data_IF_486948964521
#
_entry.id   IF_486948964521
#
_cell.length_a   1.000
_cell.length_b   1.000
_cell.length_c   1.000
_cell.angle_alpha   90.00
_cell.angle_beta   90.00
_cell.angle_gamma   90.00
#
_symmetry.space_group_name_H-M   'P 1'
#
loop_
_entity.id
_entity.type
_entity.pdbx_description
1 polymer ?
#
# COMPACT_ATOMS: atom_id res chain seq x y z
N UNK A 1 36.63 -47.67 -9.18
CA UNK A 1 37.24 -48.21 -10.41
C UNK A 1 36.05 -49.60 -10.64
N UNK A 2 35.45 -49.40 -11.86
CA UNK A 2 34.22 -50.33 -12.25
C UNK A 2 34.95 -50.99 -13.66
N UNK A 3 34.42 -53.30 -13.21
CA UNK A 3 34.70 -53.39 -14.47
C UNK A 3 33.24 -54.66 -13.83
N UNK A 4 32.89 -55.22 -15.21
CA UNK A 4 32.53 -55.36 -16.01
C UNK A 4 31.55 -55.99 -16.80
N UNK A 5 30.55 -56.21 -17.90
CA UNK A 5 30.04 -56.98 -18.76
C UNK A 5 28.88 -57.78 -18.08
N UNK A 6 28.03 -57.74 -18.33
CA UNK A 6 27.19 -58.00 -20.14
C UNK A 6 27.17 -59.66 -19.57
N UNK A 7 26.20 -60.17 -19.55
CA UNK A 7 24.84 -60.58 -20.51
C UNK A 7 24.15 -61.43 -20.07
N UNK A 8 23.35 -61.72 -20.62
CA UNK A 8 22.07 -62.74 -21.02
C UNK A 8 21.07 -63.25 -19.83
N UNK A 9 20.07 -63.27 -20.30
CA UNK A 9 19.04 -64.34 -19.92
C UNK A 9 18.08 -64.43 -18.44
N UNK A 10 17.22 -63.47 -18.44
CA UNK A 10 16.39 -63.67 -17.08
C UNK A 10 15.55 -65.08 -17.41
N UNK A 11 15.10 -65.61 -16.27
CA UNK A 11 14.12 -65.11 -15.01
C UNK A 11 14.41 -65.68 -14.29
N UNK A 12 14.00 -64.61 -12.96
CA UNK A 12 13.79 -65.05 -11.50
C UNK A 12 15.02 -65.34 -10.41
N UNK A 13 15.30 -64.79 -9.54
CA UNK A 13 14.84 -65.10 -8.08
C UNK A 13 15.73 -63.83 -7.36
N UNK A 14 15.16 -63.44 -6.61
CA UNK A 14 14.96 -62.95 -5.07
C UNK A 14 16.13 -61.34 -5.05
N UNK A 15 15.06 -61.00 -4.37
CA UNK A 15 15.60 -59.84 -3.49
C UNK A 15 17.18 -59.24 -3.35
N UNK A 16 16.75 -57.93 -2.85
CA UNK A 16 17.53 -56.85 -1.76
C UNK A 16 16.18 -55.71 -1.97
N UNK A 17 15.59 -55.25 -0.99
CA UNK A 17 14.99 -54.49 -0.79
C UNK A 17 15.78 -53.03 -0.27
N UNK A 18 16.45 -52.34 -1.10
CA UNK A 18 16.76 -50.33 -0.50
C UNK A 18 16.24 -49.72 -1.83
N UNK A 19 15.12 -49.06 -1.37
CA UNK A 19 14.74 -48.49 -2.31
C UNK A 19 15.23 -46.53 -1.64
N UNK A 20 16.40 -46.08 -2.18
CA UNK A 20 16.84 -45.16 -2.15
C UNK A 20 16.02 -44.44 -3.93
N UNK A 21 15.23 -44.38 -4.50
CA UNK A 21 14.37 -43.81 -5.21
C UNK A 21 14.82 -42.46 -5.04
N UNK A 22 15.07 -42.01 -6.42
CA UNK A 22 14.87 -40.37 -6.85
C UNK A 22 13.77 -40.39 -6.37
N UNK A 23 13.78 -39.27 -6.42
CA UNK A 23 12.51 -38.51 -6.20
C UNK A 23 12.37 -37.54 -7.63
N UNK A 24 11.54 -38.81 -8.09
CA UNK A 24 11.17 -38.03 -9.67
C UNK A 24 10.13 -37.01 -9.04
N UNK A 25 10.54 -35.72 -9.48
CA UNK A 25 9.46 -35.13 -9.42
C UNK A 25 8.19 -34.81 -10.13
N UNK A 26 6.85 -35.61 -9.70
CA UNK A 26 6.20 -35.72 -10.30
C UNK A 26 4.95 -34.28 -10.59
N UNK A 27 5.49 -34.03 -12.05
CA UNK A 27 4.29 -32.83 -11.99
C UNK A 27 3.11 -32.50 -11.36
N UNK A 28 2.63 -30.90 -11.13
CA UNK A 28 1.70 -30.54 -10.88
C UNK A 28 0.43 -31.12 -11.88
N UNK A 29 -0.14 -31.80 -11.35
CA UNK A 29 -1.28 -32.94 -12.79
C UNK A 29 -2.34 -31.04 -12.38
N UNK A 30 -2.81 -30.81 -13.71
CA UNK A 30 -3.75 -29.61 -13.40
C UNK A 30 -4.99 -30.62 -12.91
N UNK A 31 -5.18 -30.38 -11.90
CA UNK A 31 -6.39 -30.54 -10.44
C UNK A 31 -8.19 -30.31 -11.44
N UNK A 32 -8.22 -29.57 -12.10
CA UNK A 32 -9.64 -28.46 -13.03
C UNK A 32 -9.40 -28.09 -14.45
N UNK A 33 -9.92 -28.49 -15.25
CA UNK A 33 -10.52 -27.61 -16.41
C UNK A 33 -11.03 -26.62 -16.19
N UNK A 34 -10.29 -25.33 -17.37
CA UNK A 34 -10.82 -24.02 -17.40
C UNK A 34 -10.55 -24.10 -19.01
N UNK A 35 -11.30 -22.52 -18.74
CA UNK A 35 -10.77 -21.91 -20.18
C UNK A 35 -10.14 -20.33 -19.56
N UNK A 36 -9.72 -20.17 -21.20
CA UNK A 36 -9.53 -18.58 -20.52
C UNK A 36 -10.58 -17.54 -20.78
N UNK A 37 -10.63 -16.54 -19.53
CA UNK A 37 -11.65 -15.67 -19.61
C UNK A 37 -12.55 -16.41 -17.67
N UNK A 38 -12.09 -17.93 -17.63
CA UNK A 38 -12.69 -17.83 -16.33
C UNK A 38 -12.04 -17.21 -14.97
N UNK A 39 -12.85 -17.06 -14.48
CA UNK A 39 -12.92 -16.36 -12.93
C UNK A 39 -13.45 -17.55 -11.42
N UNK A 40 -12.13 -17.38 -10.66
CA UNK A 40 -12.49 -18.09 -9.32
C UNK A 40 -11.94 -18.03 -8.12
N UNK A 41 -12.25 -17.82 -7.47
CA UNK A 41 -11.79 -17.58 -5.52
C UNK A 41 -10.41 -18.66 -5.51
N UNK A 42 -9.88 -18.00 -4.98
CA UNK A 42 -8.38 -18.95 -4.79
C UNK A 42 -8.39 -19.04 -3.21
N UNK A 43 -8.38 -20.29 -2.69
CA UNK A 43 -8.24 -20.15 -1.16
C UNK A 43 -7.18 -19.82 -0.56
N UNK A 44 -6.00 -20.15 -1.58
CA UNK A 44 -4.13 -19.39 -0.95
C UNK A 44 -4.13 -18.06 -1.06
N UNK A 45 -4.75 -17.53 -2.42
CA UNK A 45 -4.86 -15.78 -1.94
C UNK A 45 -6.12 -15.11 -1.07
N UNK A 46 -6.89 -15.60 -1.14
CA UNK A 46 -8.35 -15.10 -0.84
C UNK A 46 -8.84 -14.20 -1.39
N UNK A 47 -8.24 -14.07 -2.92
CA UNK A 47 -8.60 -13.46 -4.06
C UNK A 47 -9.48 -14.01 -5.08
N UNK A 48 -9.97 -13.08 -6.28
CA UNK A 48 -10.51 -13.55 -7.58
C UNK A 48 -9.70 -13.82 -8.52
N UNK A 49 -9.20 -14.63 -9.42
CA UNK A 49 -8.19 -15.03 -10.15
C UNK A 49 -8.85 -15.27 -11.93
N UNK A 50 -8.22 -14.45 -12.50
CA UNK A 50 -8.82 -14.68 -14.08
C UNK A 50 -7.63 -15.77 -14.75
N UNK A 51 -8.15 -17.12 -15.50
CA UNK A 51 -8.27 -17.81 -16.09
C UNK A 51 -7.43 -16.80 -17.46
N UNK A 52 -6.22 -16.92 -17.95
CA UNK A 52 -5.84 -16.39 -19.32
C UNK A 52 -5.09 -17.74 -20.10
N UNK A 53 -4.99 -16.73 -21.43
CA UNK A 53 -4.14 -17.69 -22.49
C UNK A 53 -2.78 -17.94 -21.79
N UNK A 54 -2.32 -17.35 -21.06
CA UNK A 54 -0.81 -17.94 -20.19
C UNK A 54 -0.98 -18.67 -19.56
N UNK A 55 -0.11 -19.64 -19.55
CA UNK A 55 -0.16 -20.69 -18.27
C UNK A 55 0.48 -20.19 -17.12
N UNK A 56 1.59 -19.42 -17.41
CA UNK A 56 2.47 -18.95 -16.20
C UNK A 56 1.53 -18.21 -15.54
N UNK A 57 0.66 -17.79 -16.17
CA UNK A 57 -0.19 -16.72 -15.25
C UNK A 57 -0.84 -17.45 -14.14
N UNK A 58 -0.91 -15.94 -13.18
CA UNK A 58 -1.25 -16.36 -11.34
C UNK A 58 -2.62 -17.48 -11.28
N UNK A 59 -3.30 -16.84 -12.38
CA UNK A 59 -4.69 -17.41 -12.23
C UNK A 59 -4.49 -18.81 -12.94
N UNK A 60 -3.73 -19.45 -13.34
CA UNK A 60 -3.79 -20.80 -14.44
C UNK A 60 -2.37 -21.30 -13.26
N UNK A 61 -1.39 -21.16 -12.59
CA UNK A 61 -1.05 -21.69 -11.64
C UNK A 61 -1.68 -22.00 -10.20
N UNK A 62 -2.02 -20.97 -9.68
CA UNK A 62 -3.24 -21.19 -8.28
C UNK A 62 -4.47 -21.99 -8.72
N UNK A 63 -4.38 -22.91 -10.02
CA UNK A 63 -5.58 -23.35 -10.26
C UNK A 63 -5.78 -24.38 -9.32
N UNK A 64 -4.98 -24.83 -8.60
CA UNK A 64 -4.80 -25.91 -7.58
C UNK A 64 -5.51 -25.60 -6.55
N UNK A 65 -5.72 -24.34 -6.11
CA UNK A 65 -6.19 -23.77 -4.81
C UNK A 65 -7.39 -23.36 -5.31
N UNK A 66 -8.39 -23.75 -5.80
CA UNK A 66 -9.79 -23.33 -6.10
C UNK A 66 -10.29 -23.90 -4.87
N UNK A 67 -11.11 -23.20 -4.51
CA UNK A 67 -11.85 -22.77 -3.56
C UNK A 67 -13.53 -23.28 -3.99
N UNK A 68 -13.78 -24.15 -4.49
CA UNK A 68 -15.74 -24.61 -4.79
C UNK A 68 -16.33 -23.42 -4.15
N UNK A 69 -16.73 -23.92 -2.83
CA UNK A 69 -17.72 -23.23 -2.25
C UNK A 69 -17.58 -21.85 -2.73
N UNK A 70 -17.12 -21.17 -2.35
CA UNK A 70 -16.74 -19.16 -2.08
C UNK A 70 -17.15 -18.99 -3.81
N UNK A 71 -16.30 -19.72 -4.79
CA UNK A 71 -16.93 -19.33 -5.96
C UNK A 71 -17.75 -19.85 -6.87
N UNK A 72 -18.37 -20.92 -6.06
CA UNK A 72 -19.98 -20.96 -6.52
C UNK A 72 -21.28 -20.36 -5.48
N UNK A 73 -20.72 -19.58 -4.25
CA UNK A 73 -21.64 -18.70 -3.79
C UNK A 73 -22.86 -18.08 -3.95
N UNK A 74 -24.25 -18.12 -3.91
CA UNK A 74 -24.87 -17.00 -4.24
C UNK A 74 -24.59 -15.77 -4.59
N UNK A 75 -23.56 -15.49 -3.10
CA UNK A 75 -23.05 -13.88 -3.56
C UNK A 75 -21.78 -13.83 -3.92
N UNK A 76 -21.67 -14.75 -4.86
CA UNK A 76 -20.05 -14.79 -5.32
C UNK A 76 -19.86 -12.95 -6.51
N UNK A 77 -18.98 -12.57 -6.30
CA UNK A 77 -18.75 -11.78 -7.58
C UNK A 77 -18.98 -11.88 -8.77
N UNK A 78 -18.11 -12.94 -8.93
CA UNK A 78 -18.61 -13.65 -10.40
C UNK A 78 -18.93 -15.03 -10.56
N UNK A 79 -19.62 -15.45 -11.42
CA UNK A 79 -20.17 -16.40 -11.75
C UNK A 79 -20.65 -16.80 -13.54
N UNK A 80 -20.58 -18.09 -13.53
CA UNK A 80 -20.62 -18.57 -15.30
C UNK A 80 -21.71 -18.81 -15.71
N UNK A 81 -22.08 -18.10 -16.80
CA UNK A 81 -23.76 -18.27 -16.95
C UNK A 81 -23.32 -19.09 -18.43
N UNK A 82 -24.40 -20.52 -18.11
CA UNK A 82 -24.67 -21.08 -19.17
C UNK A 82 -25.04 -20.84 -20.51
N UNK A 83 -26.09 -19.75 -20.42
CA UNK A 83 -26.86 -19.21 -21.38
C UNK A 83 -25.76 -18.53 -22.56
N UNK A 84 -25.04 -17.78 -21.74
CA UNK A 84 -23.69 -17.37 -22.40
C UNK A 84 -22.40 -18.01 -22.30
N UNK A 85 -22.09 -18.87 -22.08
CA UNK A 85 -21.18 -19.77 -22.12
C UNK A 85 -19.98 -19.48 -21.54
N UNK A 86 -20.04 -18.31 -20.54
CA UNK A 86 -19.03 -16.92 -20.03
C UNK A 86 -18.99 -16.58 -18.27
N UNK A 87 -18.37 -16.43 -18.34
CA UNK A 87 -18.29 -15.73 -16.99
C UNK A 87 -18.87 -14.15 -16.86
N UNK A 88 -19.75 -14.06 -15.99
CA UNK A 88 -19.95 -12.63 -15.84
C UNK A 88 -19.97 -11.68 -14.53
N UNK A 89 -19.67 -10.57 -13.76
CA UNK A 89 -20.55 -9.96 -12.62
C UNK A 89 -21.78 -10.24 -12.35
N UNK A 90 -21.92 -10.41 -10.63
CA UNK A 90 -23.16 -9.74 -10.18
C UNK A 90 -24.22 -9.24 -10.48
N UNK A 91 -23.67 -7.88 -11.37
CA UNK A 91 -24.60 -6.86 -12.37
C UNK A 91 -25.43 -7.20 -13.12
N UNK A 92 -25.62 -8.77 -13.87
CA UNK A 92 -26.70 -9.32 -14.57
C UNK A 92 -27.48 -9.87 -14.51
N UNK A 93 -28.85 -9.35 -12.90
CA UNK A 93 -29.85 -10.16 -12.50
C UNK A 93 -30.70 -11.31 -13.60
N UNK A 94 -30.49 -10.85 -15.02
CA UNK A 94 -31.67 -11.81 -15.39
C UNK A 94 -30.87 -13.71 -16.04
N UNK A 95 -29.55 -13.58 -15.99
CA UNK A 95 -28.86 -14.57 -16.47
C UNK A 95 -28.52 -15.56 -14.87
N UNK A 96 -29.49 -15.19 -13.72
CA UNK A 96 -28.13 -15.74 -12.50
C UNK A 96 -29.28 -17.17 -12.58
N UNK A 97 -30.46 -17.44 -13.02
CA UNK A 97 -30.95 -19.00 -12.35
C UNK A 97 -29.87 -20.23 -13.12
N UNK A 98 -28.80 -20.04 -14.09
CA UNK A 98 -28.31 -20.94 -15.04
C UNK A 98 -26.77 -21.07 -14.29
N UNK A 99 -26.39 -21.11 -12.86
CA UNK A 99 -24.58 -21.70 -12.63
C UNK A 99 -24.13 -22.96 -13.58
N UNK A 100 -22.83 -22.45 -13.86
CA UNK A 100 -22.11 -24.34 -14.19
C UNK A 100 -20.63 -23.96 -13.31
N UNK A 101 -20.19 -25.40 -13.42
CA UNK A 101 -18.63 -25.42 -12.46
C UNK A 101 -17.91 -25.62 -13.31
N UNK A 102 -17.02 -24.88 -12.63
CA UNK A 102 -15.16 -25.63 -13.10
C UNK A 102 -14.93 -26.77 -12.56
N UNK A 103 -14.72 -27.33 -13.81
CA UNK A 103 -15.12 -29.33 -13.85
C UNK A 103 -13.80 -29.72 -13.27
N UNK A 104 -13.71 -30.60 -12.18
CA UNK A 104 -12.81 -31.15 -11.59
C UNK A 104 -11.91 -32.20 -13.21
N UNK A 105 -11.04 -32.22 -13.27
CA UNK A 105 -10.49 -32.89 -14.23
C UNK A 105 -10.73 -34.53 -14.21
N UNK A 106 -11.88 -35.33 -15.33
CA UNK A 106 -12.47 -36.51 -14.99
C UNK A 106 -11.00 -37.78 -14.98
N UNK A 107 -10.20 -37.30 -15.41
CA UNK A 107 -8.82 -38.41 -15.30
C UNK A 107 -8.08 -38.30 -14.12
N UNK A 108 -8.18 -37.60 -12.55
CA UNK A 108 -8.01 -37.31 -11.55
C UNK A 108 -8.96 -38.38 -10.49
N UNK A 109 -8.10 -39.34 -9.90
CA UNK A 109 -8.57 -40.44 -9.00
C UNK A 109 -7.90 -39.49 -8.16
N UNK A 110 -9.18 -38.89 -7.30
CA UNK A 110 -8.29 -38.78 -5.63
C UNK A 110 -8.96 -39.71 -5.04
N UNK A 111 -8.24 -40.52 -3.92
CA UNK A 111 -8.36 -41.06 -2.93
C UNK A 111 -9.17 -40.25 -1.89
N UNK A 112 -9.93 -40.36 -0.90
CA UNK A 112 -10.86 -39.55 0.00
C UNK A 112 -9.74 -39.31 0.90
N UNK A 113 -8.96 -38.46 1.54
CA UNK A 113 -8.51 -38.43 2.85
C UNK A 113 -8.66 -36.68 3.64
N UNK A 114 -10.33 -37.43 4.39
CA UNK A 114 -10.16 -36.37 5.36
C UNK A 114 -9.63 -36.78 6.74
N UNK A 115 -8.40 -35.89 7.03
CA UNK A 115 -7.80 -35.99 8.47
C UNK A 115 -7.86 -34.42 8.58
N UNK A 116 -8.71 -33.99 9.57
CA UNK A 116 -8.30 -33.14 10.42
C UNK A 116 -7.13 -32.99 10.80
N UNK A 117 -5.98 -32.28 10.06
CA UNK A 117 -4.83 -31.82 11.03
C UNK A 117 -5.22 -30.20 11.85
N UNK A 118 -4.89 -30.71 12.99
CA UNK A 118 -3.94 -29.74 13.84
C UNK A 118 -2.93 -29.06 13.09
N UNK A 119 -3.25 -28.00 12.61
CA UNK A 119 -2.07 -27.38 12.35
C UNK A 119 -0.62 -27.39 13.12
N UNK A 120 0.11 -28.96 12.42
CA UNK A 120 1.44 -28.23 12.97
C UNK A 120 2.29 -27.21 11.74
N UNK A 121 2.90 -26.16 12.04
CA UNK A 121 3.66 -25.17 11.14
C UNK A 121 4.21 -26.32 10.22
N UNK A 122 4.31 -26.53 9.16
CA UNK A 122 5.26 -26.64 8.71
C UNK A 122 5.59 -25.62 7.55
N UNK A 123 6.75 -24.90 7.83
CA UNK A 123 7.61 -23.72 7.19
C UNK A 123 7.29 -23.79 5.68
N UNK A 124 6.00 -23.52 5.24
CA UNK A 124 6.54 -22.81 3.66
C UNK A 124 7.36 -21.46 3.89
N UNK A 125 8.10 -21.51 3.54
CA UNK A 125 9.11 -20.39 2.97
C UNK A 125 7.78 -19.50 2.03
N UNK A 126 7.98 -18.25 2.94
CA UNK A 126 6.84 -17.31 2.65
C UNK A 126 7.78 -16.30 1.71
N UNK A 127 7.09 -16.31 0.36
CA UNK A 127 8.21 -15.99 -0.99
C UNK A 127 7.55 -14.47 -0.12
N UNK A 128 8.31 -13.86 0.64
CA UNK A 128 8.20 -12.32 1.37
C UNK A 128 8.12 -11.45 -0.30
N UNK A 129 6.91 -10.30 -0.54
CA UNK A 129 6.97 -9.26 -0.85
C UNK A 129 7.80 -8.26 -0.37
N UNK A 130 9.06 -8.74 -0.74
CA UNK A 130 10.58 -8.02 -0.16
C UNK A 130 10.21 -6.75 -1.39
N UNK A 131 9.61 -5.98 -1.32
CA UNK A 131 10.30 -4.38 -2.07
C UNK A 131 11.80 -4.15 -1.41
N UNK A 132 12.55 -4.62 -2.00
CA UNK A 132 13.94 -4.26 -1.61
C UNK A 132 14.14 -2.80 -2.36
N UNK A 133 14.66 -2.28 -1.52
CA UNK A 133 14.57 -0.69 -1.99
C UNK A 133 15.88 -0.63 -2.69
N UNK A 134 16.05 -0.08 -3.58
CA UNK A 134 16.95 0.05 -4.29
C UNK A 134 18.37 0.81 -3.50
N UNK A 135 19.46 1.33 -4.48
CA UNK A 135 20.54 2.12 -4.27
C UNK A 135 20.60 3.54 -3.49
N UNK A 136 21.11 3.89 -2.91
CA UNK A 136 20.70 5.62 -2.77
C UNK A 136 20.79 6.46 -4.13
N UNK A 137 19.56 6.90 -4.64
CA UNK A 137 19.79 7.21 -5.86
C UNK A 137 19.41 9.33 -5.76
N UNK A 138 19.59 9.64 -4.80
CA UNK A 138 19.13 11.25 -4.35
C UNK A 138 17.61 11.59 -4.16
N UNK A 139 17.47 10.41 -3.53
CA UNK A 139 16.22 10.30 -3.11
C UNK A 139 15.73 11.41 -1.73
N UNK A 140 16.86 11.74 -0.76
CA UNK A 140 16.69 12.75 -0.05
C UNK A 140 16.86 14.25 -0.54
N UNK A 141 17.02 14.64 -1.50
CA UNK A 141 17.12 15.76 -2.61
C UNK A 141 16.12 16.01 -3.37
N UNK A 142 14.98 15.12 -2.90
CA UNK A 142 13.72 15.14 -3.03
C UNK A 142 12.56 15.52 -2.13
N UNK A 143 12.69 16.13 -0.60
CA UNK A 143 12.20 16.34 0.55
C UNK A 143 12.86 17.61 1.04
N UNK A 144 11.64 18.37 0.17
CA UNK A 144 11.77 20.04 -0.07
C UNK A 144 11.33 20.57 1.16
N UNK A 145 11.96 21.84 2.08
CA UNK A 145 10.85 22.87 2.16
C UNK A 145 10.51 23.44 1.26
N UNK A 146 9.30 24.37 1.93
CA UNK A 146 8.45 25.51 1.17
C UNK A 146 9.87 26.53 0.67
N UNK A 147 10.54 27.46 1.32
CA UNK A 147 11.20 28.30 0.47
C UNK A 147 12.51 27.33 -0.53
N UNK A 148 12.47 26.23 -0.60
CA UNK A 148 13.39 25.72 -1.33
C UNK A 148 12.37 25.29 -2.66
N UNK A 149 11.59 24.78 -2.72
CA UNK A 149 10.34 24.99 -3.34
C UNK A 149 10.12 26.07 -4.11
N UNK A 150 9.62 27.44 -3.30
CA UNK A 150 10.15 28.53 -4.11
C UNK A 150 10.62 29.34 -4.57
N UNK A 151 11.93 28.95 -4.09
CA UNK A 151 13.21 29.72 -4.84
C UNK A 151 13.88 28.14 -6.54
N UNK A 152 12.94 27.55 -6.35
CA UNK A 152 13.06 26.70 -7.81
C UNK A 152 12.49 27.74 -8.71
N UNK A 153 11.48 28.16 -8.74
CA UNK A 153 10.38 28.79 -9.42
C UNK A 153 11.58 29.91 -10.20
N UNK A 154 12.09 30.25 -11.19
CA UNK A 154 12.83 30.97 -11.97
C UNK A 154 12.28 32.57 -11.96
N UNK A 155 11.08 32.36 -12.68
CA UNK A 155 10.64 33.80 -12.46
C UNK A 155 10.09 34.27 -11.24
N UNK A 156 10.32 35.73 -10.61
CA UNK A 156 9.68 36.40 -9.75
C UNK A 156 8.57 36.14 -9.61
N UNK A 157 7.83 36.78 -11.04
CA UNK A 157 6.46 36.69 -11.18
C UNK A 157 5.77 36.05 -10.59
N UNK A 158 6.28 34.31 -11.17
CA UNK A 158 5.61 33.24 -11.06
C UNK A 158 5.54 32.75 -9.82
N UNK A 159 6.80 33.18 -8.87
CA UNK A 159 7.03 32.66 -7.58
C UNK A 159 5.87 33.78 -6.52
N UNK A 160 6.06 35.07 -6.86
CA UNK A 160 5.02 36.01 -6.43
C UNK A 160 3.49 35.28 -6.56
N UNK A 161 3.30 35.05 -7.22
CA UNK A 161 1.70 34.39 -7.92
C UNK A 161 1.85 32.90 -7.18
N UNK A 162 3.19 31.98 -6.94
CA UNK A 162 2.73 31.07 -5.72
C UNK A 162 2.58 31.05 -4.86
N UNK A 163 3.70 32.52 -4.08
CA UNK A 163 3.57 32.71 -2.53
C UNK A 163 1.86 33.03 -2.04
N UNK A 164 1.11 33.64 -2.99
CA UNK A 164 -0.50 34.45 -3.60
C UNK A 164 -0.87 33.10 -3.02
N UNK A 165 -0.62 31.94 -3.75
CA UNK A 165 -1.71 30.90 -3.62
C UNK A 165 -1.60 30.29 -2.70
N UNK A 166 -0.26 30.48 -2.29
CA UNK A 166 0.00 29.41 -0.32
C UNK A 166 -0.52 30.36 0.46
N UNK A 167 -0.55 31.60 0.25
CA UNK A 167 -0.67 32.70 1.29
C UNK A 167 -2.32 32.39 1.63
N UNK A 168 -3.06 32.37 0.22
CA UNK A 168 -4.46 32.34 0.18
C UNK A 168 -4.79 30.63 1.01
N UNK A 169 -3.87 29.60 0.36
CA UNK A 169 -4.93 28.40 1.18
C UNK A 169 -4.41 28.68 2.98
N UNK A 170 -3.33 29.17 3.33
CA UNK A 170 -3.29 28.92 4.20
C UNK A 170 -4.05 29.85 5.64
N UNK A 171 -4.64 31.05 4.54
CA UNK A 171 -5.22 32.02 5.47
C UNK A 171 -6.86 30.82 5.26
N UNK A 172 -7.41 30.06 5.08
CA UNK A 172 -8.68 28.99 4.90
C UNK A 172 -8.23 27.87 4.96
N UNK A 173 -7.28 27.68 5.92
CA UNK A 173 -6.73 26.27 6.77
C UNK A 173 -7.72 26.13 8.22
N UNK A 174 -7.37 27.33 8.73
CA UNK A 174 -8.37 26.88 10.00
C UNK A 174 -9.88 26.68 10.27
N UNK A 175 -10.94 26.46 8.81
CA UNK A 175 -11.92 26.60 8.54
C UNK A 175 -12.42 25.42 8.23
N UNK A 176 -11.33 25.21 7.17
CA UNK A 176 -11.55 24.19 6.44
C UNK A 176 -10.63 22.69 6.33
N UNK A 177 -10.00 23.05 7.20
CA UNK A 177 -8.78 21.64 7.08
C UNK A 177 -7.88 21.19 6.18
N UNK A 178 -7.16 22.67 5.55
CA UNK A 178 -6.78 22.03 3.79
C UNK A 178 -4.81 22.54 4.29
N UNK A 179 -4.82 20.71 4.57
CA UNK A 179 -3.03 20.53 4.77
C UNK A 179 -2.44 20.69 3.25
N UNK A 180 -1.14 21.31 3.35
CA UNK A 180 -0.49 22.06 2.27
C UNK A 180 0.59 21.10 3.16
N UNK A 181 0.94 20.15 1.75
CA UNK A 181 2.31 19.35 1.93
C UNK A 181 3.29 19.66 0.60
N UNK A 182 4.48 19.67 1.39
CA UNK A 182 5.76 19.77 0.49
C UNK A 182 5.45 18.63 -0.52
N UNK A 183 6.00 18.52 -1.64
CA UNK A 183 6.53 17.34 -2.57
C UNK A 183 7.97 17.45 -3.49
N UNK A 184 8.10 16.25 -4.41
CA UNK A 184 9.23 16.30 -4.93
C UNK A 184 9.55 17.77 -5.87
N UNK A 185 8.39 18.03 -6.56
CA UNK A 185 8.63 19.16 -7.32
C UNK A 185 7.23 20.34 -7.14
N UNK A 186 6.84 20.53 -5.98
CA UNK A 186 5.90 21.03 -5.50
C UNK A 186 5.13 20.93 -4.24
N UNK A 187 3.80 21.45 -4.56
CA UNK A 187 3.08 21.46 -3.41
C UNK A 187 1.16 20.69 -3.68
N UNK A 188 0.97 19.75 -2.59
CA UNK A 188 -0.17 19.44 -2.63
C UNK A 188 -1.29 19.63 -1.70
N UNK A 189 -2.32 19.82 -2.10
CA UNK A 189 -3.68 20.48 -0.96
C UNK A 189 -4.19 19.35 -0.77
N UNK A 190 -4.37 18.76 -0.20
CA UNK A 190 -5.65 18.15 0.79
C UNK A 190 -6.44 18.16 1.62
N UNK A 191 -7.56 17.64 1.57
CA UNK A 191 -8.77 17.55 2.98
C UNK A 191 -9.09 16.43 2.84
N UNK A 192 -9.18 16.03 3.99
CA UNK A 192 -9.60 14.31 4.57
C UNK A 192 -9.15 13.33 3.43
N UNK A 193 -8.09 13.97 3.23
CA UNK A 193 -6.82 12.08 3.02
C UNK A 193 -7.14 12.40 1.14
N UNK A 194 -8.05 13.22 0.50
CA UNK A 194 -7.96 13.39 -0.72
C UNK A 194 -7.82 14.95 -1.36
N UNK A 195 -6.91 14.97 -2.52
CA UNK A 195 -6.33 16.15 -3.30
C UNK A 195 -7.20 16.98 -3.89
N UNK A 196 -7.38 18.50 -3.44
CA UNK A 196 -8.19 19.28 -4.16
C UNK A 196 -7.74 20.12 -4.88
N UNK A 197 -6.09 20.57 -4.63
CA UNK A 197 -5.51 20.90 -5.90
C UNK A 197 -4.12 20.66 -5.91
N UNK A 198 -2.84 20.64 -6.86
CA UNK A 198 -1.84 21.01 -6.54
C UNK A 198 -0.81 21.89 -7.29
N UNK A 199 0.16 22.26 -7.33
CA UNK A 199 0.90 22.77 -7.96
C UNK A 199 2.49 21.91 -8.19
N UNK A 200 2.36 21.87 -9.29
CA UNK A 200 3.71 21.42 -9.75
C UNK A 200 4.66 22.60 -10.48
N UNK A 201 5.89 22.47 -9.75
CA UNK A 201 6.94 23.43 -10.70
C UNK A 201 7.64 22.99 -11.98
N UNK A 202 8.11 24.11 -12.72
CA UNK A 202 8.52 23.23 -14.30
C UNK A 202 9.63 24.86 -14.48
N UNK A 203 10.06 24.34 -15.43
CA UNK A 203 11.46 25.38 -15.83
C UNK A 203 11.07 26.81 -16.08
N UNK A 204 10.04 27.35 -16.27
CA UNK A 204 10.22 28.63 -16.30
C UNK A 204 8.62 29.43 -15.27
N UNK A 205 7.80 28.64 -14.61
CA UNK A 205 6.98 28.71 -13.92
C UNK A 205 6.27 27.56 -12.74
N UNK A 206 4.99 27.79 -13.26
CA UNK A 206 4.43 26.33 -12.13
C UNK A 206 3.06 26.38 -13.12
N UNK A 207 2.69 24.95 -12.80
CA UNK A 207 1.17 24.66 -13.43
C UNK A 207 0.29 24.61 -11.79
N UNK A 208 -0.98 25.17 -11.96
CA UNK A 208 -1.86 25.20 -10.51
C UNK A 208 -3.41 23.92 -11.80
N UNK A 209 -2.97 22.81 -10.35
CA UNK A 209 -4.01 22.32 -10.95
C UNK A 209 -5.59 22.39 -10.02
N UNK A 210 -6.15 22.37 -10.55
CA UNK A 210 -7.76 22.08 -9.81
C UNK A 210 -8.26 21.27 -9.73
N UNK A 211 -8.47 19.94 -8.99
CA UNK A 211 -9.25 19.06 -8.79
C UNK A 211 -10.75 19.18 -7.94
N UNK A 212 -11.64 18.82 -8.98
CA UNK A 212 -13.07 18.56 -8.41
C UNK A 212 -13.09 16.71 -8.02
N UNK A 213 -13.62 16.79 -7.02
CA UNK A 213 -14.13 15.70 -6.44
C UNK A 213 -15.80 15.09 -6.67
N UNK A 214 -15.92 14.29 -7.31
CA UNK A 214 -17.29 13.51 -7.91
C UNK A 214 -17.30 11.96 -7.46
N UNK A 215 -18.47 11.80 -6.54
CA UNK A 215 -18.92 10.95 -6.06
C UNK A 215 -19.85 9.96 -7.13
N UNK A 216 -19.18 8.89 -7.11
CA UNK A 216 -19.94 7.60 -8.09
C UNK A 216 -20.60 7.39 -7.69
N UNK A 217 -22.08 7.26 -8.61
CA UNK A 217 -23.29 7.14 -8.34
C UNK A 217 -23.27 6.01 -7.73
N UNK A 218 -23.77 5.54 -6.72
CA UNK A 218 -23.87 3.92 -6.08
C UNK A 218 -22.81 3.35 -6.01
N UNK A 219 -21.57 3.97 -5.69
CA UNK A 219 -19.99 3.34 -5.24
C UNK A 219 -19.69 4.64 -3.96
N UNK A 220 -18.47 3.89 -3.28
CA UNK A 220 -17.36 4.63 -2.13
C UNK A 220 -16.58 4.97 -3.10
N UNK A 221 -16.04 5.35 -4.48
CA UNK A 221 -15.32 5.81 -4.90
C UNK A 221 -15.69 7.14 -5.31
N UNK A 222 -14.49 7.80 -5.41
CA UNK A 222 -14.24 9.08 -5.93
C UNK A 222 -13.85 9.30 -7.54
N UNK A 223 -14.78 10.19 -8.63
CA UNK A 223 -14.18 10.78 -9.85
C UNK A 223 -13.16 12.08 -9.40
N UNK A 224 -12.38 12.15 -10.32
CA UNK A 224 -11.52 13.51 -9.99
C UNK A 224 -11.48 13.98 -11.56
N UNK A 225 -12.02 15.35 -11.83
CA UNK A 225 -12.06 15.92 -13.07
C UNK A 225 -10.51 16.75 -12.31
N UNK A 226 -10.08 17.46 -13.45
CA UNK A 226 -8.78 18.39 -13.26
C UNK A 226 -9.02 19.11 -14.51
N UNK A 227 -8.24 20.57 -14.13
CA UNK A 227 -8.18 21.24 -14.47
C UNK A 227 -7.12 22.55 -14.27
N UNK A 228 -5.91 21.99 -15.42
CA UNK A 228 -4.65 22.70 -15.08
C UNK A 228 -4.93 24.65 -15.95
N UNK A 229 -3.83 25.53 -14.79
CA UNK A 229 -3.95 26.71 -15.32
C UNK A 229 -2.27 26.72 -15.24
N UNK A 230 -1.65 27.35 -16.18
CA UNK A 230 -0.37 27.45 -16.31
C UNK A 230 -0.14 28.69 -16.03
N UNK A 231 1.22 28.87 -15.60
CA UNK A 231 1.67 30.41 -14.87
C UNK A 231 2.85 30.47 -15.24
N UNK A 232 3.21 31.23 -16.44
CA UNK A 232 4.36 31.12 -17.39
C UNK A 232 5.31 32.47 -16.86
N UNK A 233 4.78 32.95 -16.17
CA UNK A 233 5.58 34.19 -15.01
C UNK A 233 5.73 35.50 -15.83
N UNK A 234 4.73 35.67 -16.78
CA UNK A 234 4.26 36.83 -17.71
C UNK A 234 3.64 37.63 -16.83
N UNK A 235 2.86 37.64 -15.79
CA UNK A 235 2.19 38.83 -15.20
C UNK A 235 0.67 38.80 -15.00
N UNK A 236 0.39 37.74 -16.23
CA UNK A 236 -1.21 37.52 -16.13
C UNK A 236 -1.81 36.33 -15.03
N UNK A 237 -2.37 36.83 -14.29
CA UNK A 237 -2.35 35.45 -13.57
C UNK A 237 -3.49 34.60 -14.54
N UNK A 238 -3.71 33.47 -14.78
CA UNK A 238 -4.80 32.66 -15.58
C UNK A 238 -6.13 31.78 -15.04
N UNK A 239 -6.28 32.54 -13.33
CA UNK A 239 -7.12 32.50 -12.68
C UNK A 239 -7.29 33.60 -11.33
N UNK A 240 -8.72 34.07 -11.58
CA UNK A 240 -8.76 35.41 -10.24
C UNK A 240 -8.74 34.67 -9.60
N UNK A 241 -7.97 35.40 -8.16
CA UNK A 241 -7.85 34.74 -6.64
C UNK A 241 -9.49 34.58 -6.10
N UNK A 242 -10.75 35.28 -6.82
CA UNK A 242 -12.03 35.02 -6.01
C UNK A 242 -12.54 33.51 -6.96
N UNK A 243 -12.02 33.12 -7.46
CA UNK A 243 -12.51 31.89 -8.25
C UNK A 243 -11.68 30.70 -7.70
N UNK A 244 -10.40 30.74 -7.50
CA UNK A 244 -9.70 30.45 -6.90
C UNK A 244 -10.24 29.83 -5.41
N UNK A 245 -10.04 30.88 -4.61
CA UNK A 245 -11.25 30.50 -3.26
C UNK A 245 -12.02 29.72 -3.00
N UNK A 246 -13.41 30.15 -4.35
CA UNK A 246 -14.49 29.33 -4.40
C UNK A 246 -14.42 27.81 -4.53
N UNK A 247 -13.29 27.25 -5.75
CA UNK A 247 -12.91 26.74 -5.87
C UNK A 247 -12.70 26.10 -4.90
N UNK A 248 -11.36 26.07 -3.27
CA UNK A 248 -11.09 25.84 -2.18
C UNK A 248 -12.33 25.49 -1.37
N UNK A 249 -13.21 26.69 -0.93
CA UNK A 249 -14.12 26.43 -0.63
C UNK A 249 -15.11 25.24 -0.35
N UNK A 250 -15.46 25.26 -1.75
CA UNK A 250 -16.17 24.59 -2.35
C UNK A 250 -15.88 22.76 -2.33
N UNK A 251 -14.47 22.49 -2.68
CA UNK A 251 -13.90 21.16 -2.60
C UNK A 251 -13.83 20.75 -1.34
N UNK A 252 -13.57 21.86 -0.19
CA UNK A 252 -13.25 21.55 1.35
C UNK A 252 -14.85 20.77 1.42
N UNK A 253 -16.05 21.54 1.74
CA UNK A 253 -16.78 21.52 2.07
C UNK A 253 -17.59 20.22 1.56
N UNK A 254 -17.68 20.20 -0.08
CA UNK A 254 -18.12 18.56 -0.17
C UNK A 254 -17.05 17.58 0.12
N UNK A 255 -15.91 17.35 0.58
CA UNK A 255 -15.42 16.02 1.08
C UNK A 255 -15.49 16.19 2.38
N UNK A 256 -15.74 17.17 3.57
CA UNK A 256 -15.94 17.02 4.58
C UNK A 256 -17.53 16.54 4.29
N UNK A 257 -18.50 17.03 3.75
CA UNK A 257 -19.90 16.08 3.73
C UNK A 257 -20.17 15.08 3.40
N UNK A 258 -19.34 14.30 2.35
CA UNK A 258 -18.97 13.14 2.28
C UNK A 258 -18.41 12.01 3.25
N UNK A 259 -17.23 12.49 4.27
CA UNK A 259 -16.72 12.65 5.09
C UNK A 259 -17.91 12.18 6.15
N UNK A 260 -17.96 13.39 6.70
CA UNK A 260 -19.31 13.35 7.66
C UNK A 260 -20.55 12.06 7.19
N UNK A 261 -21.16 12.60 6.33
CA UNK A 261 -22.31 10.90 5.59
C UNK A 261 -21.29 9.81 5.60
N UNK A 262 -20.24 9.47 5.53
CA UNK A 262 -19.52 8.27 5.59
C UNK A 262 -19.85 7.55 4.34
N UNK A 263 -19.50 8.30 3.29
CA UNK A 263 -19.59 8.09 1.61
C UNK A 263 -18.82 7.54 0.79
N UNK A 264 -17.05 8.50 1.39
CA UNK A 264 -16.34 7.85 0.69
C UNK A 264 -15.28 6.23 1.23
N UNK A 265 -14.76 5.67 0.59
CA UNK A 265 -14.14 4.45 0.88
C UNK A 265 -12.26 4.58 1.38
N UNK A 266 -11.78 5.66 1.42
CA UNK A 266 -10.13 6.58 1.23
C UNK A 266 -10.44 6.61 2.75
N UNK A 267 -10.18 5.48 3.86
CA UNK A 267 -9.80 5.35 4.98
C UNK A 267 -8.16 5.68 5.40
N UNK A 268 -7.23 4.97 4.52
CA UNK A 268 -6.25 5.03 5.14
C UNK A 268 -5.47 6.86 4.53
N UNK A 269 -5.78 6.93 3.64
CA UNK A 269 -5.35 8.17 3.52
C UNK A 269 -6.11 9.39 4.42
N UNK A 270 -7.31 9.04 4.97
CA UNK A 270 -7.83 10.03 5.72
C UNK A 270 -7.16 10.03 7.23
N UNK A 271 -6.68 8.94 7.59
CA UNK A 271 -6.81 8.72 8.84
C UNK A 271 -4.95 9.21 8.91
N UNK A 272 -4.31 9.52 7.53
CA UNK A 272 -2.83 10.00 7.33
C UNK A 272 -3.37 11.66 7.75
N UNK A 273 -4.10 11.83 7.10
CA UNK A 273 -4.49 13.49 7.75
C UNK A 273 -4.80 13.92 8.66
N UNK A 274 -5.90 12.95 9.36
CA UNK A 274 -6.18 13.12 11.06
C UNK A 274 -5.26 13.07 11.55
N UNK A 275 -3.85 11.92 11.20
CA UNK A 275 -2.72 12.07 12.45
C UNK A 275 -2.12 13.13 11.84
N UNK A 276 -1.52 13.75 10.94
CA UNK A 276 -0.40 14.94 10.78
C UNK A 276 -1.54 15.95 11.67
N UNK A 277 -2.75 16.09 11.46
CA UNK A 277 -3.38 17.46 12.15
C UNK A 277 -3.39 17.10 13.76
N UNK A 278 -3.38 15.89 14.15
CA UNK A 278 -3.19 15.71 15.61
C UNK A 278 -1.32 15.69 16.32
N UNK A 279 -0.85 15.37 15.32
CA UNK A 279 0.94 15.92 15.43
C UNK A 279 0.90 16.75 15.17
N UNK A 280 0.79 18.13 14.56
CA UNK A 280 0.84 19.57 14.65
C UNK A 280 0.03 20.08 15.56
N UNK A 281 -1.21 19.49 16.06
CA UNK A 281 -1.60 20.77 16.91
C UNK A 281 -1.18 19.86 18.52
N UNK A 282 -0.67 19.10 18.58
CA UNK A 282 0.13 17.98 19.60
C UNK A 282 -0.66 17.45 20.61
N UNK A 283 -1.92 17.03 19.99
CA UNK A 283 -2.82 16.41 20.46
C UNK A 283 -3.27 14.91 20.38
N UNK A 284 -1.99 14.76 19.78
CA UNK A 284 -2.18 12.88 19.90
C UNK A 284 -1.50 12.01 21.04
N UNK A 285 -2.53 12.20 22.02
CA UNK A 285 -2.46 11.34 23.22
C UNK A 285 -1.32 9.65 22.84
N UNK A 286 -0.72 9.57 23.76
CA UNK A 286 0.11 8.37 23.87
C UNK A 286 1.52 8.66 23.33
N UNK A 287 1.62 9.17 22.12
CA UNK A 287 2.23 9.24 21.20
C UNK A 287 3.16 10.85 20.89
N UNK A 288 4.71 11.22 21.47
CA UNK A 288 5.08 12.06 21.69
C UNK A 288 5.71 12.58 20.14
N UNK A 289 4.85 12.78 19.12
CA UNK A 289 5.26 12.72 17.52
C UNK A 289 5.36 14.06 17.41
N UNK A 290 6.38 14.77 16.52
CA UNK A 290 6.12 15.77 15.81
C UNK A 290 6.23 15.50 14.31
N UNK A 291 5.08 16.07 13.38
CA UNK A 291 5.09 15.47 12.14
C UNK A 291 6.50 15.96 11.64
N UNK A 292 7.20 15.49 10.28
CA UNK A 292 8.55 16.23 9.62
C UNK A 292 8.15 16.01 8.57
N UNK A 293 7.37 15.32 7.86
CA UNK A 293 7.09 14.33 6.22
C UNK A 293 6.12 13.77 5.79
N UNK A 294 5.25 14.17 4.76
CA UNK A 294 4.09 13.20 4.05
C UNK A 294 4.37 12.81 3.17
N UNK A 295 4.24 11.22 2.81
CA UNK A 295 4.49 10.67 1.63
C UNK A 295 6.66 10.74 1.43
N UNK A 296 7.11 10.43 2.09
CA UNK A 296 8.75 11.02 2.42
C UNK A 296 9.20 9.97 1.15
N UNK A 297 9.43 10.36 0.01
CA UNK A 297 10.09 9.78 -1.26
C UNK A 297 11.35 8.79 -0.69
N UNK A 298 11.76 7.79 -0.61
CA UNK A 298 12.81 6.81 -0.24
C UNK A 298 13.10 6.05 -1.58
N UNK A 299 14.10 5.15 -1.52
CA UNK A 299 14.97 4.15 -2.68
C UNK A 299 13.78 3.53 -4.10
N UNK A 300 14.27 3.82 -4.96
CA UNK A 300 13.53 3.02 -6.35
C UNK A 300 13.25 1.05 -5.86
N UNK A 301 12.09 1.05 -6.26
CA UNK A 301 12.03 -0.73 -5.95
C UNK A 301 11.54 -0.92 -7.98
N UNK A 302 12.61 -2.30 -8.06
CA UNK A 302 11.49 -2.94 -9.28
C UNK A 302 10.55 -3.65 -8.80
N UNK A 303 8.98 -3.23 -9.00
CA UNK A 303 8.21 -4.60 -8.90
C UNK A 303 7.62 -4.66 -10.61
N UNK A 304 7.72 -6.10 -10.77
CA UNK A 304 7.25 -6.90 -11.88
C UNK A 304 7.62 -6.10 -13.44
N UNK A 305 8.58 -5.95 -13.86
CA UNK A 305 9.44 -5.13 -14.75
C UNK A 305 9.18 -3.30 -14.71
N UNK A 306 8.19 -2.66 -14.02
CA UNK A 306 7.93 -1.42 -13.74
C UNK A 306 8.89 -1.14 -12.39
N UNK A 307 9.50 0.41 -12.65
CA UNK A 307 10.18 1.20 -11.76
C UNK A 307 10.10 2.56 -11.35
N UNK A 308 9.42 2.02 -9.77
CA UNK A 308 8.66 2.85 -8.90
C UNK A 308 9.45 3.31 -7.78
N UNK A 309 9.12 4.76 -7.43
CA UNK A 309 9.65 4.89 -6.00
C UNK A 309 8.97 4.61 -5.25
N UNK A 310 8.90 4.31 -3.77
CA UNK A 310 8.73 4.37 -2.71
C UNK A 310 8.23 5.31 -2.16
N UNK A 311 8.04 5.46 -0.64
CA UNK A 311 7.21 6.49 -0.25
C UNK A 311 7.01 5.90 1.52
N UNK A 312 7.83 6.40 2.17
CA UNK A 312 6.97 6.22 3.67
C UNK A 312 6.13 7.01 4.05
N UNK A 313 4.87 6.56 4.56
CA UNK A 313 3.74 7.09 4.72
C UNK A 313 3.69 8.57 5.49
N UNK A 314 4.77 8.21 6.50
CA UNK A 314 4.51 9.20 7.52
C UNK A 314 6.07 9.06 8.31
N UNK A 315 6.99 10.76 8.23
CA UNK A 315 8.27 10.22 9.04
C UNK A 315 8.04 11.57 9.79
N UNK A 316 8.18 11.49 10.85
CA UNK A 316 8.12 11.93 12.55
C UNK A 316 9.06 11.99 13.21
N UNK A 317 9.50 13.04 14.52
CA UNK A 317 10.46 12.73 15.49
C UNK A 317 9.52 12.43 16.53
N UNK A 318 10.24 11.94 17.69
CA UNK A 318 9.94 11.47 19.20
C UNK A 318 10.43 13.07 19.42
N UNK A 319 9.41 13.14 20.22
CA UNK A 319 10.32 14.85 20.84
C UNK A 319 11.17 14.93 21.86
N UNK A 320 10.89 13.76 22.99
CA UNK A 320 11.98 13.19 23.93
C UNK A 320 13.40 12.48 23.83
N UNK A 321 13.26 11.68 22.29
CA UNK A 321 14.66 11.12 22.86
C UNK A 321 15.34 11.56 21.12
N UNK A 322 14.46 12.61 20.56
CA UNK A 322 15.20 13.16 19.28
C UNK A 322 14.98 12.04 18.56
N UNK A 323 14.50 10.72 18.04
CA UNK A 323 14.87 9.77 17.33
C UNK A 323 14.09 10.16 15.96
N UNK A 324 14.35 9.56 15.04
CA UNK A 324 13.57 9.64 13.19
C UNK A 324 12.77 8.17 13.34
N UNK A 325 11.34 8.60 13.34
CA UNK A 325 10.27 8.16 13.82
C UNK A 325 9.71 7.63 11.60
N UNK A 326 9.70 6.51 11.84
CA UNK A 326 8.81 5.58 10.59
C UNK A 326 7.68 5.99 11.30
N UNK A 327 6.56 6.28 10.32
CA UNK A 327 5.05 5.78 11.07
C UNK A 327 4.32 4.78 9.85
N UNK A 328 4.06 4.24 9.75
CA UNK A 328 3.33 2.90 8.55
C UNK A 328 1.92 3.23 9.01
N UNK A 329 1.12 3.33 8.41
CA UNK A 329 -0.44 3.80 8.74
C UNK A 329 -1.50 2.27 8.15
N UNK A 330 -1.97 1.53 8.53
CA UNK A 330 -2.84 0.81 8.05
C UNK A 330 -4.40 0.79 8.09
N UNK A 331 -5.15 0.42 7.15
CA UNK A 331 -6.41 -0.03 7.52
C UNK A 331 -7.04 -1.16 8.16
N UNK A 332 -7.98 -1.05 9.08
CA UNK A 332 -8.63 -2.07 9.03
C UNK A 332 -8.11 -3.09 8.72
N UNK A 333 -7.95 -4.34 9.21
CA UNK A 333 -7.72 -5.41 9.11
C UNK A 333 -6.66 -5.84 8.58
N UNK A 334 -5.59 -5.47 8.10
CA UNK A 334 -4.50 -5.81 7.43
C UNK A 334 -3.72 -6.64 8.15
N UNK A 335 -3.02 -7.44 7.68
CA UNK A 335 -1.61 -8.34 8.59
C UNK A 335 -0.23 -7.49 8.88
N UNK A 336 -0.64 -8.00 10.35
CA UNK A 336 0.55 -6.62 10.98
C UNK A 336 1.96 -7.04 10.58
N UNK A 337 2.44 -8.59 10.27
CA UNK A 337 3.82 -9.05 9.90
C UNK A 337 4.26 -8.43 8.47
N UNK A 338 3.30 -8.17 7.61
CA UNK A 338 3.28 -7.37 6.36
C UNK A 338 3.32 -5.96 6.57
N UNK A 339 2.58 -5.15 7.45
CA UNK A 339 3.36 -4.09 7.73
C UNK A 339 4.65 -3.74 8.19
N UNK A 340 4.84 -4.09 9.39
CA UNK A 340 6.42 -4.22 9.88
C UNK A 340 7.04 -4.70 9.54
N UNK A 341 7.23 -5.55 8.21
CA UNK A 341 7.98 -5.97 7.35
C UNK A 341 8.12 -4.49 5.71
N UNK A 342 7.03 -3.83 5.73
CA UNK A 342 7.20 -3.03 4.64
C UNK A 342 8.23 -1.61 5.73
N UNK A 343 7.70 -1.20 6.66
CA UNK A 343 8.08 -0.59 7.62
C UNK A 343 9.54 -0.70 8.07
N UNK A 344 10.03 -1.92 8.34
CA UNK A 344 10.94 -2.54 8.31
C UNK A 344 12.06 -2.14 7.41
N UNK A 345 11.68 -2.18 5.69
CA UNK A 345 12.47 -2.05 4.72
C UNK A 345 12.57 -0.78 4.69
N UNK A 346 12.12 0.38 4.83
CA UNK A 346 12.27 1.97 5.00
C UNK A 346 13.01 2.16 6.05
N UNK A 347 13.69 1.56 7.12
CA UNK A 347 14.22 1.41 8.51
C UNK A 347 15.50 0.98 7.56
N UNK A 348 15.17 0.14 7.30
CA UNK A 348 16.77 -0.55 6.57
C UNK A 348 17.75 0.34 5.63
N UNK A 349 16.65 1.40 4.64
CA UNK A 349 16.86 2.41 3.73
C UNK A 349 17.84 3.28 4.31
N UNK A 350 17.03 4.01 5.49
CA UNK A 350 17.64 4.79 6.26
C UNK A 350 18.52 4.40 6.92
N UNK A 351 18.76 3.45 7.62
CA UNK A 351 19.63 2.89 8.48
C UNK A 351 20.98 2.68 7.44
N UNK A 352 21.07 2.39 6.62
CA UNK A 352 21.87 1.98 5.23
C UNK A 352 22.26 3.35 4.79
N UNK A 353 21.56 4.14 4.63
CA UNK A 353 22.27 5.67 3.76
C UNK A 353 22.00 6.78 4.90
N UNK A 354 22.34 6.62 6.19
CA UNK A 354 22.06 7.57 7.50
C UNK A 354 23.19 8.91 7.24
N UNK A 355 24.52 8.26 7.21
CA UNK A 355 25.47 9.19 6.64
C UNK A 355 25.88 10.23 5.75
N UNK A 356 24.61 9.79 4.32
CA UNK A 356 24.12 10.74 3.40
C UNK A 356 22.95 11.04 3.39
N UNK A 357 22.11 10.56 4.53
CA UNK A 357 21.01 11.68 4.97
C UNK A 357 21.23 13.10 6.15
N UNK A 358 22.36 12.37 6.63
CA UNK A 358 22.83 13.49 8.31
C UNK A 358 22.83 14.73 7.60
N UNK A 359 23.52 14.85 6.45
CA UNK A 359 23.39 16.71 6.14
C UNK A 359 22.02 16.96 5.30
N UNK A 360 21.31 16.23 4.66
CA UNK A 360 19.95 16.89 4.52
C UNK A 360 18.71 17.23 5.70
N UNK A 361 18.94 15.69 6.74
CA UNK A 361 18.63 16.62 7.77
C UNK A 361 19.03 17.49 8.15
N UNK A 362 20.14 17.85 8.82
CA UNK A 362 20.47 19.40 9.10
C UNK A 362 19.89 20.46 8.45
N UNK A 363 19.83 20.46 7.08
CA UNK A 363 19.49 21.10 5.65
C UNK A 363 18.02 21.39 6.21
N UNK A 364 17.05 20.44 6.71
CA UNK A 364 15.82 21.08 6.73
C UNK A 364 15.70 21.14 8.21
N UNK A 365 16.19 21.23 9.32
CA UNK A 365 15.92 21.56 10.03
C UNK A 365 15.35 20.82 11.36
N UNK A 366 15.26 19.56 10.68
CA UNK A 366 14.48 18.18 11.27
C UNK A 366 14.92 17.97 12.91
N UNK A 367 15.73 18.39 13.48
CA UNK A 367 16.71 18.42 14.70
C UNK A 367 16.20 16.68 15.48
N UNK A 368 16.69 15.84 14.14
CA UNK A 368 16.48 14.16 14.27
C UNK A 368 17.66 13.71 14.83
N UNK A 369 18.26 12.70 15.58
CA UNK A 369 19.58 12.03 15.85
C UNK A 369 18.79 10.70 14.84
N UNK A 370 19.14 10.72 14.01
CA UNK A 370 19.06 9.51 12.54
C UNK A 370 19.82 8.35 13.16
N UNK A 371 20.78 8.36 14.44
CA UNK A 371 21.71 6.65 14.68
C UNK A 371 20.49 5.92 15.99
N UNK A 372 19.53 6.97 15.84
CA UNK A 372 17.71 6.68 16.96
C UNK A 372 16.74 6.25 15.98
N UNK A 373 16.69 4.83 15.66
CA UNK A 373 15.62 4.58 14.74
C UNK A 373 14.32 4.10 15.46
N UNK A 374 12.99 4.46 15.04
CA UNK A 374 12.16 3.61 15.18
C UNK A 374 10.72 3.38 14.46
N UNK A 375 10.13 2.64 14.28
CA UNK A 375 9.47 2.10 13.49
C UNK A 375 7.61 2.07 14.67
N UNK A 376 6.81 2.81 13.95
CA UNK A 376 5.31 2.66 14.56
C UNK A 376 4.74 2.50 13.78
N UNK A 377 4.04 1.36 13.75
CA UNK A 377 2.68 1.06 12.98
C UNK A 377 1.45 0.82 13.71
N UNK A 378 0.42 2.04 13.00
CA UNK A 378 -0.45 2.11 13.36
C UNK A 378 -1.81 1.64 12.10
N UNK A 379 -2.91 0.80 13.17
CA UNK A 379 -3.59 0.36 12.43
C UNK A 379 -5.23 0.39 13.58
N UNK A 380 -6.14 0.88 12.96
CA UNK A 380 -7.22 0.61 13.74
C UNK A 380 -7.82 -0.82 13.71
N UNK A 381 -8.95 -0.61 14.78
CA UNK A 381 -9.43 -2.40 15.38
C UNK A 381 -8.38 -3.35 15.47
N UNK A 382 -7.87 -3.57 15.40
CA UNK A 382 -6.54 -4.46 15.63
C UNK A 382 -5.96 -5.04 16.87
N UNK A 383 -6.80 -5.11 17.93
CA UNK A 383 -5.92 -5.75 19.19
C UNK A 383 -4.85 -6.78 18.60
N UNK A 384 -3.43 -6.12 18.76
CA UNK A 384 -2.70 -6.63 18.38
C UNK A 384 -2.34 -8.46 19.14
N UNK A 385 -3.39 -9.08 18.96
CA UNK A 385 -3.57 -10.59 19.24
C UNK A 385 -2.36 -11.21 19.22
N UNK A 386 -0.97 -10.94 19.86
CA UNK A 386 -0.17 -12.10 19.65
C UNK A 386 0.65 -12.63 18.82
N UNK A 387 0.65 -11.74 17.40
CA UNK A 387 1.70 -11.87 16.47
C UNK A 387 3.35 -11.86 16.86
N UNK A 388 3.44 -13.18 17.55
CA UNK A 388 5.67 -13.35 17.84
C UNK A 388 5.81 -12.96 16.50
N UNK A 389 6.58 -11.41 16.55
CA UNK A 389 7.34 -11.27 15.18
C UNK A 389 8.28 -12.90 15.20
N UNK A 390 8.11 -13.40 14.04
CA UNK A 390 9.25 -13.97 13.80
C UNK A 390 10.61 -13.78 14.10
N UNK A 391 11.69 -14.68 14.84
CA UNK A 391 12.90 -14.82 14.88
C UNK A 391 13.81 -13.86 13.63
N UNK A 392 13.17 -13.85 12.08
CA UNK A 392 14.36 -13.48 11.42
C UNK A 392 14.15 -11.75 11.36
N UNK A 393 12.40 -11.02 11.89
CA UNK A 393 12.03 -9.93 12.68
C UNK A 393 13.03 -9.13 13.61
N UNK A 394 12.62 -10.25 14.47
CA UNK A 394 13.54 -9.54 16.16
C UNK A 394 15.05 -9.83 15.28
N UNK A 395 15.31 -10.51 15.05
CA UNK A 395 17.15 -10.29 14.03
C UNK A 395 17.24 -8.89 13.75
N UNK A 396 16.27 -9.07 12.36
CA UNK A 396 16.52 -7.41 11.51
C UNK A 396 16.77 -6.12 12.61
N UNK A 397 15.64 -6.25 13.37
CA UNK A 397 15.11 -5.35 14.60
C UNK A 397 16.39 -4.79 14.95
N UNK A 398 17.24 -6.08 15.58
CA UNK A 398 18.49 -5.77 16.51
C UNK A 398 19.37 -5.57 15.71
N UNK A 399 19.47 -6.00 14.47
CA UNK A 399 20.79 -5.05 13.29
C UNK A 399 20.59 -3.96 13.16
N UNK A 400 19.28 -3.79 12.85
CA UNK A 400 19.02 -2.40 12.82
C UNK A 400 19.14 -1.28 13.83
N UNK A 401 19.38 -1.86 15.06
CA UNK A 401 19.07 -1.24 16.12
C UNK A 401 17.95 -0.27 16.37
N UNK A 402 16.99 -0.98 15.99
CA UNK A 402 15.67 0.22 15.33
C UNK A 402 14.19 -0.13 16.86
N UNK A 403 13.84 0.69 17.15
CA UNK A 403 13.08 0.27 18.17
C UNK A 403 11.18 -0.02 17.22
N UNK A 404 10.39 -0.98 17.47
CA UNK A 404 9.32 -0.91 16.71
C UNK A 404 8.60 -1.24 17.87
N UNK A 405 7.20 -0.56 17.35
CA UNK A 405 5.84 -0.47 18.22
C UNK A 405 4.63 -0.67 17.31
N UNK A 406 3.88 -1.42 17.72
CA UNK A 406 2.66 -1.62 17.17
C UNK A 406 1.89 -0.33 18.10
N UNK A 407 0.96 0.61 17.69
CA UNK A 407 0.10 1.32 18.49
C UNK A 407 -1.50 1.20 17.93
N UNK A 408 -2.17 0.96 18.31
CA UNK A 408 -3.97 1.11 18.45
C UNK A 408 -4.73 1.98 19.00
N UNK A 409 -5.24 2.22 17.37
CA UNK A 409 -6.37 3.33 17.58
C UNK A 409 -7.77 3.19 17.92
N UNK A 410 -8.58 4.01 18.46
CA UNK A 410 -10.03 3.37 18.93
C UNK A 410 -10.76 3.56 17.67
N UNK A 411 -11.85 2.47 17.51
CA UNK A 411 -12.77 2.24 16.39
C UNK A 411 -13.17 3.32 15.75
N UNK A 412 -14.04 4.49 16.92
CA UNK A 412 -14.88 5.05 16.48
C UNK A 412 -14.13 6.28 15.83
N UNK A 413 -12.76 6.87 15.55
CA UNK A 413 -12.23 7.27 15.07
C UNK A 413 -12.52 7.93 13.51
N UNK A 414 -13.95 7.23 12.34
CA UNK A 414 -14.60 7.16 11.52
C UNK A 414 -15.76 7.91 11.79
N UNK A 415 -15.97 8.23 13.06
CA UNK A 415 -17.54 8.62 13.10
C UNK A 415 -17.38 10.31 13.63
N UNK A 416 -16.56 10.89 14.39
CA UNK A 416 -16.18 11.67 15.36
C UNK A 416 -14.63 12.32 15.21
N UNK A 417 -13.65 11.90 14.02
CA UNK A 417 -12.37 12.34 14.03
C UNK A 417 -11.50 12.34 15.30
N UNK A 418 -11.92 11.66 16.31
CA UNK A 418 -10.97 11.64 17.23
C UNK A 418 -9.90 10.06 17.38
N UNK A 419 -8.87 10.54 17.40
CA UNK A 419 -7.38 9.78 17.09
C UNK A 419 -7.67 9.54 19.21
N UNK A 420 -7.45 8.55 18.94
CA UNK A 420 -6.66 8.13 20.78
C UNK A 420 -6.37 6.67 20.92
N UNK A 421 -5.06 6.97 21.18
CA UNK A 421 -4.28 5.68 20.98
C UNK A 421 -4.70 4.82 22.48
N UNK A 422 -4.69 3.56 22.41
CA UNK A 422 -5.53 2.64 23.32
C UNK A 422 -4.85 2.03 24.44
N UNK A 423 -3.76 1.59 22.72
CA UNK A 423 -2.76 0.72 23.65
C UNK A 423 -1.27 1.08 22.80
N UNK A 424 -0.22 0.80 23.21
CA UNK A 424 1.14 0.38 22.23
C UNK A 424 1.49 -1.23 22.81
N UNK A 425 2.18 -1.54 21.90
CA UNK A 425 3.05 -2.91 22.51
C UNK A 425 4.50 -2.68 21.55
N UNK A 426 5.28 -2.61 22.53
CA UNK A 426 6.73 -2.74 22.38
C UNK A 426 6.85 -4.43 21.27
N UNK A 427 7.94 -4.20 20.35
CA UNK A 427 8.13 -6.10 19.93
C UNK A 427 9.30 -6.48 19.95
#
# INVERSE_FOLDING_TARGET
>A
MFYLEINSKNPKLIRIIDEEREAVMTDNKIKHINQPGDYYFCSLCAAWHLCTNDPSSNGNQHLSHLEENETNSPASKYFFCYLCSKWHTDARKEHLQYRLHIKRDPNIITAPIVRQFRAHSTSNSHHFPTAVLGSFDGAAGLWKNETELLNSIPSITARGSCESVLALVKSLDKDLHIQLFNRKNGFSFIVKGLKIAEIKLGSGGFILRLIQNILNQGYTSVHQDKKDFVYPGSGNNPISGADLRTHFIREANNLISLRKNNTIGYREKWLHSLLIDKMQDGSLPGLDLEFLYYETPVGMVKRNKQFGREHIDLLAKEKHSKALVVVEVKKKGEDMYSAVFQGLSYVEWLFKYKERLKPRIVQLSWDVDIDKLKLIVLAPDTEFKTARLDLAVLEQVKKLNCEVMAAYIDRDWIKDENISIKGIKPF
#
